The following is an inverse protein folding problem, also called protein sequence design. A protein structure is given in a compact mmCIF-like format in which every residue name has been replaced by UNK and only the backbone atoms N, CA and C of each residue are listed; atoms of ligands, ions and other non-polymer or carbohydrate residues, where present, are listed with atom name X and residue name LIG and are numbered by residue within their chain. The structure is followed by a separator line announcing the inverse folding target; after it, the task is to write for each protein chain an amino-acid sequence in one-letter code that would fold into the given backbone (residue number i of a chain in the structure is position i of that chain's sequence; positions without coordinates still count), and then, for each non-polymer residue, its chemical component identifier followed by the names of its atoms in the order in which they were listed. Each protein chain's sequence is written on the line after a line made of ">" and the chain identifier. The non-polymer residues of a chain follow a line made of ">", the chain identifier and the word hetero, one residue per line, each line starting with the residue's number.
data_IF_872078562568
#
_entry.id   IF_872078562568
#
_cell.length_a   1.000
_cell.length_b   1.000
_cell.length_c   1.000
_cell.angle_alpha   90.00
_cell.angle_beta   90.00
_cell.angle_gamma   90.00
#
_symmetry.space_group_name_H-M   'P 1'
#
loop_
_entity.id
_entity.type
_entity.pdbx_description
1 polymer ?
#
# COMPACT_ATOMS: atom_id res chain seq x y z
N UNK A 1 0.77 -4.23 -16.88
CA UNK A 1 0.92 -3.35 -15.44
C UNK A 1 2.45 -3.63 -15.31
N UNK A 2 3.30 -2.38 -14.95
CA UNK A 2 4.28 -2.49 -14.55
C UNK A 2 5.06 -1.67 -13.48
N UNK A 3 5.29 -2.48 -12.29
CA UNK A 3 5.80 -1.94 -10.86
C UNK A 3 7.04 -0.72 -11.47
N UNK A 4 7.50 0.23 -10.92
CA UNK A 4 8.45 1.46 -11.80
C UNK A 4 9.70 0.72 -10.64
N UNK A 5 10.47 0.23 -11.69
CA UNK A 5 11.88 0.05 -11.35
C UNK A 5 12.57 -1.04 -10.00
N UNK A 6 12.47 -2.07 -10.44
CA UNK A 6 13.01 -2.81 -9.31
C UNK A 6 14.74 -2.31 -8.46
N UNK A 7 14.49 -2.31 -7.40
CA UNK A 7 15.72 -2.32 -6.79
C UNK A 7 16.37 -3.97 -6.67
N UNK A 8 17.60 -4.54 -7.09
CA UNK A 8 18.43 -5.12 -7.49
C UNK A 8 19.21 -5.64 -6.30
N UNK A 9 19.20 -4.38 -5.42
CA UNK A 9 20.62 -4.72 -4.61
C UNK A 9 19.56 -4.83 -2.78
N UNK A 10 19.84 -6.08 -2.46
CA UNK A 10 19.26 -6.26 -0.76
C UNK A 10 20.24 -6.08 -0.17
N UNK A 11 19.61 -4.93 1.19
CA UNK A 11 20.26 -4.36 1.81
C UNK A 11 20.59 -5.77 2.63
N UNK A 12 21.97 -5.61 3.16
CA UNK A 12 22.27 -6.15 4.45
C UNK A 12 21.57 -5.89 5.73
N UNK A 13 21.35 -7.39 7.11
CA UNK A 13 20.88 -6.89 7.83
C UNK A 13 21.03 -5.37 9.01
N UNK A 14 22.73 -5.29 8.61
CA UNK A 14 22.62 -3.77 9.77
C UNK A 14 22.53 -2.88 8.90
N UNK A 15 22.60 -2.59 7.79
CA UNK A 15 22.23 -1.60 6.93
C UNK A 15 20.26 -1.88 6.82
N UNK A 16 19.67 -2.68 6.66
CA UNK A 16 18.26 -2.47 6.91
C UNK A 16 17.58 -1.84 8.16
N UNK A 17 18.58 -2.38 9.46
CA UNK A 17 18.45 -2.59 10.87
C UNK A 17 18.61 -0.65 11.29
N UNK A 18 19.54 0.12 10.32
CA UNK A 18 19.99 1.26 10.72
C UNK A 18 18.50 2.19 9.77
N UNK A 19 18.26 1.85 8.59
CA UNK A 19 17.28 1.95 8.37
C UNK A 19 15.75 2.62 8.96
N UNK A 20 15.31 0.91 9.67
CA UNK A 20 14.36 0.63 10.04
C UNK A 20 14.38 1.90 11.51
N UNK A 21 15.51 1.87 11.94
CA UNK A 21 15.63 2.96 13.18
C UNK A 21 15.72 4.28 12.60
N UNK A 22 15.68 4.87 11.24
CA UNK A 22 15.93 5.80 10.79
C UNK A 22 14.47 6.06 10.81
N UNK A 23 13.30 5.46 9.82
CA UNK A 23 12.40 5.82 9.23
C UNK A 23 11.03 5.38 9.79
N UNK A 24 11.17 4.23 10.71
CA UNK A 24 10.15 3.66 11.44
C UNK A 24 9.34 4.80 12.67
N UNK A 25 8.37 4.77 12.02
CA UNK A 25 7.79 5.71 13.20
C UNK A 25 8.10 5.66 14.61
N UNK A 26 8.65 6.76 15.48
CA UNK A 26 9.20 7.06 16.65
C UNK A 26 7.97 6.44 18.05
N UNK A 27 7.06 6.60 17.27
CA UNK A 27 5.59 6.21 18.44
C UNK A 27 5.16 5.15 17.76
N UNK A 28 4.66 3.87 18.68
CA UNK A 28 3.61 2.99 17.74
C UNK A 28 2.60 3.25 17.59
N UNK A 29 1.98 3.03 15.81
CA UNK A 29 0.79 3.39 15.58
C UNK A 29 -0.16 1.75 15.46
N UNK A 30 -1.30 2.72 16.39
CA UNK A 30 -2.37 1.57 16.38
C UNK A 30 -3.81 1.51 15.71
N UNK A 31 -3.55 2.92 14.87
CA UNK A 31 -5.07 3.57 14.35
C UNK A 31 -4.48 4.12 12.87
N UNK A 32 -4.98 3.64 11.47
CA UNK A 32 -4.53 4.71 10.37
C UNK A 32 -4.85 6.05 10.78
N UNK A 33 -4.01 7.44 10.43
CA UNK A 33 -4.63 8.36 10.29
C UNK A 33 -4.19 8.98 8.87
N UNK A 34 -5.14 8.88 8.22
CA UNK A 34 -4.39 9.66 6.76
C UNK A 34 -4.56 11.10 6.95
N UNK A 35 -3.65 12.02 6.47
CA UNK A 35 -3.85 13.39 6.18
C UNK A 35 -4.71 14.28 5.36
N UNK A 36 -5.17 14.83 6.02
CA UNK A 36 -6.44 15.60 5.01
C UNK A 36 -6.65 16.23 3.90
N UNK A 37 -5.10 16.20 3.59
CA UNK A 37 -4.45 16.61 2.17
C UNK A 37 -4.65 15.93 1.37
N UNK A 38 -4.15 14.71 1.82
CA UNK A 38 -4.16 13.15 0.96
C UNK A 38 -5.76 12.86 0.50
N UNK A 39 -6.35 12.75 1.54
CA UNK A 39 -7.36 12.71 1.33
C UNK A 39 -8.34 13.34 -0.01
N UNK A 40 -7.94 15.39 0.47
CA UNK A 40 -8.55 16.15 -0.34
C UNK A 40 -7.73 16.02 -2.19
N UNK A 41 -6.55 15.05 -2.24
CA UNK A 41 -6.07 15.28 -3.06
C UNK A 41 -6.80 14.07 -3.83
N UNK A 42 -7.14 12.88 -3.39
CA UNK A 42 -7.78 11.35 -3.77
C UNK A 42 -9.47 11.67 -4.28
N UNK A 43 -10.19 12.78 -3.62
CA UNK A 43 -11.19 13.18 -3.90
C UNK A 43 -11.59 13.93 -5.61
N UNK A 44 -10.17 14.74 -5.91
CA UNK A 44 -9.99 15.97 -6.74
C UNK A 44 -9.67 15.03 -8.16
N UNK A 45 -9.14 14.24 -7.87
CA UNK A 45 -8.31 13.04 -8.52
C UNK A 45 -9.78 12.01 -8.85
N UNK A 46 -10.51 11.39 -8.04
CA UNK A 46 -11.68 10.79 -8.57
C UNK A 46 -12.92 11.38 -9.18
N UNK A 47 -12.79 12.82 -8.89
CA UNK A 47 -14.20 13.50 -9.62
C UNK A 47 -13.45 13.66 -11.27
N UNK A 48 -12.06 14.01 -11.08
CA UNK A 48 -11.21 14.18 -12.74
C UNK A 48 -11.69 12.86 -13.25
N UNK A 49 -11.65 11.84 -12.90
CA UNK A 49 -11.29 10.93 -13.65
C UNK A 49 -12.41 9.90 -13.87
N UNK A 50 -13.44 10.13 -13.12
CA UNK A 50 -14.79 10.26 -13.66
C UNK A 50 -15.62 11.07 -14.73
N UNK A 51 -15.47 12.09 -15.02
CA UNK A 51 -15.10 12.92 -15.99
C UNK A 51 -14.64 12.48 -17.39
N UNK A 52 -13.47 11.92 -17.03
CA UNK A 52 -12.93 10.66 -18.27
C UNK A 52 -13.11 9.48 -18.39
N UNK A 53 -14.40 8.89 -17.80
CA UNK A 53 -14.93 7.56 -17.67
C UNK A 53 -13.66 6.54 -17.90
N UNK A 54 -12.88 7.08 -16.48
CA UNK A 54 -11.44 6.25 -15.96
C UNK A 54 -12.03 5.74 -13.97
N UNK A 55 -11.78 4.28 -14.47
CA UNK A 55 -12.13 4.00 -13.07
C UNK A 55 -10.92 4.15 -11.77
N UNK A 56 -10.84 4.48 -10.52
CA UNK A 56 -10.06 5.10 -9.62
C UNK A 56 -9.63 4.13 -8.51
N UNK A 57 -8.16 3.22 -8.37
CA UNK A 57 -8.33 2.59 -7.46
C UNK A 57 -7.33 3.07 -6.35
N UNK A 58 -7.49 3.18 -5.42
CA UNK A 58 -6.20 3.56 -4.18
C UNK A 58 -5.71 2.70 -3.44
N UNK A 59 -4.08 2.43 -3.87
CA UNK A 59 -3.87 0.99 -3.40
C UNK A 59 -2.91 1.43 -1.89
N UNK A 60 -3.21 0.73 -0.19
CA UNK A 60 -2.26 0.53 0.46
C UNK A 60 -0.94 -0.06 -0.10
N UNK A 61 0.27 0.73 -0.12
CA UNK A 61 1.62 -0.73 -0.32
C UNK A 61 1.54 -1.65 0.89
N UNK A 62 2.06 -2.29 0.52
CA UNK A 62 2.63 -3.56 1.92
C UNK A 62 3.59 -2.15 2.23
N UNK A 63 3.72 -3.11 3.70
CA UNK A 63 4.60 -2.28 4.95
C UNK A 63 5.76 -3.91 5.15
N UNK A 64 6.79 -2.99 5.14
CA UNK A 64 8.07 -4.07 5.54
C UNK A 64 7.71 -5.03 7.22
N UNK A 65 7.24 -6.54 7.27
CA UNK A 65 6.95 -6.52 8.59
C UNK A 65 7.78 -6.57 9.64
N UNK A 66 9.09 -6.17 9.60
CA UNK A 66 9.99 -5.76 10.18
C UNK A 66 9.82 -4.15 11.07
N UNK A 67 9.07 -3.57 10.47
CA UNK A 67 8.51 -2.48 10.74
C UNK A 67 7.88 -2.78 12.58
N UNK A 68 8.63 -2.48 13.38
CA UNK A 68 7.67 -2.83 14.54
C UNK A 68 6.84 -1.99 15.20
N UNK A 69 6.75 -0.97 14.72
CA UNK A 69 5.79 0.36 15.27
C UNK A 69 4.67 0.42 15.23
N UNK A 70 4.34 -0.61 13.60
CA UNK A 70 2.58 -0.76 13.12
C UNK A 70 2.12 -1.60 14.61
N UNK A 71 1.11 -1.55 15.19
CA UNK A 71 0.88 -2.62 16.48
C UNK A 71 -0.62 -3.59 15.75
N UNK A 72 -0.98 -4.54 15.62
CA UNK A 72 -1.91 -5.46 15.64
C UNK A 72 -3.00 -4.74 14.77
N UNK A 73 -3.64 -4.08 15.85
CA UNK A 73 -4.66 -2.84 15.66
C UNK A 73 -4.65 -2.37 14.13
N UNK A 74 -3.38 -1.74 13.73
CA UNK A 74 -3.26 -1.16 12.34
C UNK A 74 -3.76 -1.67 11.26
N UNK A 75 -3.65 -2.64 11.06
CA UNK A 75 -3.85 -3.47 9.83
C UNK A 75 -5.07 -3.53 9.81
N UNK A 76 -5.86 -4.07 10.38
CA UNK A 76 -7.30 -4.20 10.72
C UNK A 76 -7.88 -2.35 10.53
N UNK A 77 -7.41 -1.62 10.94
CA UNK A 77 -7.69 -0.30 10.76
C UNK A 77 -7.77 -0.31 9.14
N UNK A 78 -6.15 -0.37 8.50
CA UNK A 78 -6.49 -0.18 7.13
C UNK A 78 -7.55 -1.09 6.38
N UNK A 79 -8.35 -1.91 6.79
CA UNK A 79 -8.67 -3.16 6.55
C UNK A 79 -10.29 -2.38 6.56
N UNK A 80 -10.67 -1.95 7.61
CA UNK A 80 -11.63 -0.78 8.10
C UNK A 80 -11.90 0.32 7.26
N UNK A 81 -11.30 1.01 6.79
CA UNK A 81 -11.11 1.80 5.94
C UNK A 81 -11.07 1.76 4.30
N UNK A 82 -10.52 0.62 3.82
CA UNK A 82 -10.95 0.18 2.64
C UNK A 82 -12.02 -0.45 2.40
N UNK A 83 -12.65 -0.69 3.44
CA UNK A 83 -13.75 -1.41 3.20
C UNK A 83 -15.53 -0.22 3.23
N UNK A 84 -15.00 0.40 4.52
CA UNK A 84 -15.82 1.52 4.90
C UNK A 84 -15.35 2.64 4.05
N UNK A 85 -14.63 3.24 3.64
CA UNK A 85 -14.46 4.43 2.99
C UNK A 85 -15.55 5.17 2.32
N UNK A 86 -16.19 6.36 2.27
CA UNK A 86 -17.21 6.55 1.62
C UNK A 86 -17.16 7.61 0.40
N UNK A 87 -15.67 7.14 0.54
CA UNK A 87 -15.58 8.58 -0.97
C UNK A 87 -15.63 7.99 -2.56
N UNK A 88 -16.94 9.01 -2.90
CA UNK A 88 -17.01 8.76 -4.20
C UNK A 88 -15.98 8.25 -5.35
N UNK A 89 -16.69 7.00 -6.10
CA UNK A 89 -16.03 6.74 -7.60
C UNK A 89 -14.12 6.14 -6.91
N UNK A 90 -14.19 6.09 -5.66
CA UNK A 90 -12.89 5.34 -5.11
C UNK A 90 -13.13 3.88 -4.78
N UNK A 91 -12.44 2.84 -5.59
CA UNK A 91 -11.93 1.72 -4.79
C UNK A 91 -10.64 1.80 -4.04
N UNK A 92 -11.02 1.73 -2.40
CA UNK A 92 -9.90 1.23 -2.25
C UNK A 92 -8.92 0.02 -1.63
N UNK A 93 -7.83 -0.59 -1.46
CA UNK A 93 -7.51 -1.77 -1.34
C UNK A 93 -6.05 -2.20 -0.75
N UNK A 94 -6.30 -2.80 0.32
CA UNK A 94 -5.25 -3.18 1.42
C UNK A 94 -4.23 -4.19 1.30
N UNK A 95 -3.19 -3.60 0.61
CA UNK A 95 -1.87 -4.65 0.41
C UNK A 95 -1.18 -4.79 1.67
N UNK A 96 -1.21 -3.81 2.81
CA UNK A 96 -0.23 -3.74 4.05
C UNK A 96 0.13 -4.96 4.31
N UNK A 97 -0.23 -6.00 4.35
CA UNK A 97 -0.04 -7.46 4.63
C UNK A 97 0.61 -8.58 3.43
N UNK A 98 0.55 -7.92 2.39
CA UNK A 98 0.85 -8.84 0.90
C UNK A 98 1.84 -9.35 1.26
N UNK A 99 3.08 -8.74 1.37
CA UNK A 99 4.50 -9.41 1.11
C UNK A 99 5.01 -9.59 2.86
N UNK A 100 5.77 -10.60 2.30
CA UNK A 100 6.81 -10.74 3.76
C UNK A 100 8.19 -10.50 3.52
N UNK A 101 8.75 -10.20 4.84
CA UNK A 101 10.33 -10.11 4.60
C UNK A 101 11.60 -9.95 3.39
N UNK A 102 11.07 -11.37 3.10
CA UNK A 102 12.13 -11.62 1.64
C UNK A 102 11.87 -10.96 0.37
N UNK A 103 10.72 -10.54 0.70
CA UNK A 103 10.16 -9.83 -0.12
C UNK A 103 10.49 -8.26 -0.61
N UNK A 104 10.87 -7.81 0.14
CA UNK A 104 11.51 -5.98 0.33
C UNK A 104 13.15 -6.28 -0.40
N UNK A 105 13.64 -5.25 -0.93
CA UNK A 105 14.87 -5.10 -0.64
C UNK A 105 15.29 -4.43 0.18
N UNK A 106 14.61 -3.54 1.08
CA UNK A 106 15.10 -2.69 2.13
C UNK A 106 13.53 -2.53 3.12
N UNK A 107 13.65 -1.39 4.03
CA UNK A 107 12.64 -1.41 4.69
C UNK A 107 11.46 -1.00 4.33
N UNK A 108 11.07 -0.61 2.80
CA UNK A 108 9.98 -0.07 2.53
C UNK A 108 9.80 -0.56 0.76
N UNK A 109 10.79 -0.76 0.52
CA UNK A 109 10.90 -0.86 -1.62
C UNK A 109 10.91 -2.37 -1.32
N UNK A 110 9.98 -3.19 -2.31
CA UNK A 110 9.69 -4.64 -2.78
C UNK A 110 10.79 -4.86 -3.31
N UNK A 111 11.15 -6.27 -3.35
CA UNK A 111 11.68 -7.02 -4.63
C UNK A 111 11.70 -6.82 -5.56
N UNK A 112 12.14 -7.76 -6.42
CA UNK A 112 11.89 -8.02 -7.77
C UNK A 112 10.67 -9.39 -7.82
N UNK A 113 10.52 -10.12 -6.80
CA UNK A 113 9.45 -10.73 -6.61
C UNK A 113 8.17 -10.41 -5.34
N UNK A 114 8.72 -9.55 -4.91
CA UNK A 114 7.75 -8.64 -3.98
C UNK A 114 7.04 -7.78 -5.40
N UNK A 115 7.12 -7.33 -5.94
CA UNK A 115 6.61 -6.34 -7.01
C UNK A 115 5.34 -6.82 -7.64
N UNK A 116 6.08 -8.27 -8.50
CA UNK A 116 5.69 -9.24 -9.13
C UNK A 116 4.01 -9.59 -8.41
N UNK A 117 4.68 -9.86 -6.99
CA UNK A 117 3.29 -10.14 -6.43
C UNK A 117 2.25 -9.01 -6.09
N UNK A 118 3.05 -8.26 -5.86
CA UNK A 118 1.96 -6.67 -6.25
C UNK A 118 0.73 -6.63 -7.35
N UNK A 119 1.82 -6.78 -8.67
CA UNK A 119 1.39 -6.47 -9.83
C UNK A 119 0.06 -7.57 -9.87
N UNK A 120 0.73 -8.77 -9.67
CA UNK A 120 -0.31 -10.08 -9.71
C UNK A 120 -1.77 -9.91 -8.96
N UNK A 121 -1.32 -9.14 -7.89
CA UNK A 121 -2.83 -9.17 -6.80
C UNK A 121 -3.50 -7.95 -7.37
N UNK A 122 -3.03 -7.27 -7.71
CA UNK A 122 -3.51 -5.93 -8.23
C UNK A 122 -4.83 -6.05 -9.51
N UNK A 123 -3.56 -7.14 -10.73
CA UNK A 123 -4.86 -7.52 -11.75
C UNK A 123 -5.77 -8.34 -11.43
N UNK A 124 -5.37 -9.08 -10.40
CA UNK A 124 -7.46 -10.04 -9.87
C UNK A 124 -7.92 -8.90 -9.73
N UNK A 125 -7.50 -7.75 -8.51
CA UNK A 125 -8.65 -6.54 -8.39
C UNK A 125 -9.23 -5.99 -8.84
N UNK A 126 -8.37 -5.51 -9.98
CA UNK A 126 -8.73 -5.17 -11.37
C UNK A 126 -9.63 -5.94 -12.04
N UNK A 127 -9.35 -7.16 -12.16
CA UNK A 127 -10.31 -8.08 -13.17
C UNK A 127 -12.03 -8.56 -12.03
N UNK A 128 -11.55 -8.78 -11.07
CA UNK A 128 -12.37 -8.61 -10.09
C UNK A 128 -14.20 -7.47 -10.83
N UNK A 129 -13.39 -6.26 -10.80
CA UNK A 129 -14.34 -4.95 -11.17
C UNK A 129 -15.12 -5.18 -12.19
N UNK A 130 -14.13 -6.06 -13.15
CA UNK A 130 -15.24 -6.10 -14.74
C UNK A 130 -15.92 -7.38 -14.42
N UNK A 131 -15.84 -7.87 -13.64
CA UNK A 131 -16.80 -9.14 -13.68
C UNK A 131 -18.11 -9.14 -12.84
N UNK A 132 -18.52 -7.68 -12.75
CA UNK A 132 -19.89 -7.50 -11.41
C UNK A 132 -20.50 -6.58 -12.67
N UNK A 133 -21.88 -7.18 -13.47
CA UNK A 133 -22.80 -6.57 -13.99
C UNK A 133 -22.85 -4.88 -14.02
#
# INVERSE_FOLDING_TARGET
>A
MYYPRNYTTRLNDQQLQALIKQNNPTKALYNLKIDSIKIEIIKRTAAYLKEKNTRYIVVFTPLNPELINFKTGYHASIDSFCNHSKIANVRFVNFSHLLTKDQFVDHLHPSENGAIQITSELAKKLNECYSRP
#
